data_IF_063064143782
#
_entry.id   IF_063064143782
#
_cell.length_a   1.000
_cell.length_b   1.000
_cell.length_c   1.000
_cell.angle_alpha   90.00
_cell.angle_beta   90.00
_cell.angle_gamma   90.00
#
_symmetry.space_group_name_H-M   'P 1'
#
loop_
_entity.id
_entity.type
_entity.pdbx_description
1 polymer ?
#
# COMPACT_ATOMS: atom_id res chain seq x y z
N UNK A 1 -5.95 9.87 -36.09
CA UNK A 1 -6.76 9.37 -34.86
C UNK A 1 -5.66 9.35 -33.85
N UNK A 2 -5.98 9.91 -32.53
CA UNK A 2 -5.18 9.62 -31.59
C UNK A 2 -5.73 8.91 -30.81
N UNK A 3 -4.22 7.62 -30.09
CA UNK A 3 -5.20 6.68 -29.14
C UNK A 3 -5.21 7.53 -28.07
N UNK A 4 -6.60 7.34 -27.73
CA UNK A 4 -7.23 7.40 -26.08
C UNK A 4 -5.95 6.33 -24.96
N UNK A 5 -5.45 6.95 -25.11
CA UNK A 5 -4.51 6.41 -24.08
C UNK A 5 -4.80 6.92 -22.73
N UNK A 6 -5.13 6.33 -21.71
CA UNK A 6 -5.28 6.49 -19.86
C UNK A 6 -4.46 7.20 -19.79
N UNK A 7 -3.46 7.71 -19.65
CA UNK A 7 -2.48 8.59 -19.27
C UNK A 7 -2.75 8.90 -17.90
N UNK A 8 -3.33 8.48 -16.76
CA UNK A 8 -3.19 8.58 -15.53
C UNK A 8 -2.74 8.55 -14.43
N UNK A 9 -1.87 9.04 -14.06
CA UNK A 9 -0.66 8.94 -13.21
C UNK A 9 -1.52 8.65 -11.89
N UNK A 10 -1.28 7.73 -11.44
CA UNK A 10 -2.18 7.21 -9.73
C UNK A 10 -0.68 7.28 -8.51
N UNK A 11 -0.82 7.46 -7.63
CA UNK A 11 -0.20 7.18 -6.26
C UNK A 11 -0.19 5.95 -6.61
N UNK A 12 0.61 4.96 -7.09
CA UNK A 12 0.70 3.19 -7.15
C UNK A 12 1.69 2.38 -8.57
N UNK A 13 2.91 3.57 -8.55
CA UNK A 13 3.87 3.12 -8.99
C UNK A 13 4.47 2.04 -7.92
N UNK A 14 5.77 1.60 -8.62
CA UNK A 14 6.28 0.66 -7.47
C UNK A 14 6.49 0.91 -6.05
N UNK A 15 7.04 2.15 -6.45
CA UNK A 15 7.13 2.86 -5.16
C UNK A 15 6.35 2.93 -3.91
N UNK A 16 4.98 3.18 -4.30
CA UNK A 16 4.05 3.05 -3.19
C UNK A 16 3.79 1.88 -2.47
N UNK A 17 4.97 1.13 -2.55
CA UNK A 17 4.84 -0.03 -1.68
C UNK A 17 5.62 0.48 -0.86
N UNK A 18 6.95 0.97 -0.97
CA UNK A 18 7.72 1.74 -0.43
C UNK A 18 7.34 2.56 0.93
N UNK A 19 6.05 3.50 0.54
CA UNK A 19 5.48 3.80 1.07
C UNK A 19 4.72 3.60 2.42
N UNK A 20 4.13 1.89 1.53
CA UNK A 20 3.03 1.81 2.44
C UNK A 20 3.80 0.73 3.71
N UNK A 21 5.02 0.60 3.56
CA UNK A 21 5.68 -0.08 4.70
C UNK A 21 5.53 1.10 6.13
N UNK A 22 4.11 0.65 7.35
CA UNK A 22 4.51 1.80 8.35
C UNK A 22 4.90 1.86 9.12
N UNK A 23 5.65 0.89 9.49
CA UNK A 23 6.87 0.99 10.93
C UNK A 23 7.89 1.42 10.07
N UNK A 24 8.34 1.39 9.12
CA UNK A 24 9.18 2.78 8.37
C UNK A 24 9.07 3.85 8.10
N UNK A 25 7.94 4.03 7.83
CA UNK A 25 7.07 5.57 7.27
C UNK A 25 6.45 5.56 8.40
N UNK A 26 6.28 6.01 10.14
CA UNK A 26 5.37 5.87 10.97
C UNK A 26 4.44 7.09 11.06
N UNK A 27 4.75 8.17 10.28
CA UNK A 27 4.41 9.35 9.61
C UNK A 27 2.63 9.04 8.74
N UNK A 28 3.16 7.89 8.71
CA UNK A 28 1.58 7.25 7.69
C UNK A 28 0.27 6.73 9.17
N UNK A 29 0.98 6.58 9.51
CA UNK A 29 -0.40 5.71 10.82
C UNK A 29 0.42 5.37 12.47
N UNK A 30 1.15 5.46 12.46
CA UNK A 30 1.77 5.20 13.75
C UNK A 30 2.82 6.38 14.59
N UNK A 31 3.23 7.16 13.99
CA UNK A 31 3.47 8.30 14.59
C UNK A 31 2.65 8.78 15.73
N UNK A 32 2.79 9.77 16.68
CA UNK A 32 2.29 9.78 18.03
C UNK A 32 0.89 10.78 17.65
N UNK A 33 1.65 12.39 16.70
CA UNK A 33 1.15 13.39 16.40
C UNK A 33 0.13 13.08 15.86
N UNK A 34 0.08 12.14 15.03
CA UNK A 34 -0.96 11.05 13.78
C UNK A 34 -2.07 10.09 14.74
N UNK A 35 -1.69 9.59 15.25
CA UNK A 35 -2.01 8.30 16.05
C UNK A 35 -2.94 9.53 17.09
N UNK A 36 -3.51 10.66 17.35
CA UNK A 36 -4.25 11.53 18.31
C UNK A 36 -5.23 11.51 16.95
N UNK A 37 -5.45 11.40 15.77
CA UNK A 37 -6.53 12.04 15.06
C UNK A 37 -7.24 10.76 15.05
N UNK A 38 -6.85 9.81 15.24
CA UNK A 38 -7.62 8.00 15.54
C UNK A 38 -8.83 7.19 16.92
N UNK A 39 -9.43 7.19 16.43
CA UNK A 39 -10.30 5.97 17.71
C UNK A 39 -9.65 4.72 17.66
N UNK A 40 -9.44 4.06 18.65
CA UNK A 40 -8.64 2.79 18.45
C UNK A 40 -9.69 1.62 19.39
N UNK A 41 -10.03 0.75 18.98
CA UNK A 41 -10.71 -0.75 19.13
C UNK A 41 -9.61 -1.69 19.64
N UNK A 42 -9.83 -2.19 21.15
CA UNK A 42 -9.25 -3.84 20.50
C UNK A 42 -10.78 -4.63 20.31
N UNK A 43 -10.45 -5.66 19.08
CA UNK A 43 -11.27 -6.82 18.62
C UNK A 43 -10.72 -7.78 19.24
N UNK A 44 -12.00 -8.50 18.56
CA UNK A 44 -11.40 -10.29 19.04
C UNK A 44 -10.14 -10.64 18.38
N UNK A 45 -9.67 -11.71 19.36
CA UNK A 45 -7.76 -11.97 18.79
C UNK A 45 -8.36 -12.85 17.80
N UNK A 46 -7.22 -12.84 16.73
CA UNK A 46 -7.21 -14.22 15.91
C UNK A 46 -6.13 -14.95 15.68
N UNK A 47 -6.19 -16.08 15.22
CA UNK A 47 -4.86 -16.81 15.00
C UNK A 47 -4.82 -16.84 13.93
N UNK A 48 -3.18 -16.35 13.18
CA UNK A 48 -2.76 -16.25 12.03
C UNK A 48 -1.58 -17.17 11.98
N UNK A 49 -1.68 -17.79 11.50
CA UNK A 49 -0.10 -18.76 10.71
C UNK A 49 -0.08 -19.51 12.32
N UNK A 50 -1.15 -19.94 12.74
CA UNK A 50 -1.28 -21.02 14.29
C UNK A 50 -0.33 -19.94 15.29
N UNK A 51 -0.37 -18.55 15.31
CA UNK A 51 0.19 -17.99 16.29
C UNK A 51 -1.29 -16.77 16.39
N UNK A 52 -1.33 -16.71 18.06
CA UNK A 52 -2.45 -15.73 18.16
C UNK A 52 -1.98 -14.45 18.30
N UNK A 53 -3.33 -13.48 17.93
CA UNK A 53 -2.89 -12.05 17.63
C UNK A 53 -3.62 -11.30 18.25
N UNK A 54 -3.48 -10.23 18.72
CA UNK A 54 -4.18 -8.94 19.21
C UNK A 54 -4.60 -8.23 17.93
N UNK A 55 -5.81 -7.69 18.10
CA UNK A 55 -6.63 -7.12 16.93
C UNK A 55 -6.99 -5.73 17.42
N UNK A 56 -6.05 -4.69 16.55
CA UNK A 56 -6.92 -3.61 17.23
C UNK A 56 -7.34 -2.62 15.59
N UNK A 57 -8.75 -2.25 15.96
CA UNK A 57 -9.37 -1.36 15.30
C UNK A 57 -8.96 0.10 15.13
N UNK A 58 -8.77 0.60 14.05
CA UNK A 58 -8.80 2.31 14.00
C UNK A 58 -9.49 2.56 13.04
N UNK A 59 -10.27 4.05 13.46
CA UNK A 59 -10.93 4.73 12.40
C UNK A 59 -10.65 6.19 12.52
N UNK A 60 -11.07 7.17 11.72
CA UNK A 60 -10.90 8.62 11.83
C UNK A 60 -11.68 9.26 13.04
N UNK A 61 -11.18 9.94 13.74
CA UNK A 61 -11.55 10.47 15.14
C UNK A 61 -11.21 12.11 14.83
N UNK A 62 -10.79 12.54 13.66
CA UNK A 62 -10.48 14.42 13.59
C UNK A 62 -10.87 14.71 12.15
N UNK A 63 -11.41 15.58 12.10
CA UNK A 63 -11.59 16.15 10.25
C UNK A 63 -10.86 16.96 10.01
N UNK A 64 -9.58 16.37 9.10
CA UNK A 64 -8.39 17.29 8.99
C UNK A 64 -8.35 17.43 7.40
N UNK A 65 -7.51 19.11 6.85
CA UNK A 65 -7.74 19.21 5.55
C UNK A 65 -7.43 17.93 4.13
N UNK A 66 -6.58 16.58 4.54
CA UNK A 66 -6.56 15.60 4.19
C UNK A 66 -7.41 14.25 4.39
N UNK A 67 -7.23 13.58 3.71
CA UNK A 67 -8.13 11.77 4.32
C UNK A 67 -7.08 10.91 5.14
N UNK A 68 -7.89 10.64 5.89
CA UNK A 68 -7.28 9.51 6.75
C UNK A 68 -8.25 8.35 6.35
N UNK A 69 -7.40 7.09 7.44
CA UNK A 69 -6.85 6.10 6.76
C UNK A 69 -8.08 5.31 7.72
N UNK A 70 -8.63 3.75 7.81
CA UNK A 70 -9.36 2.96 9.00
C UNK A 70 -9.04 1.46 8.24
N UNK A 71 -8.70 1.07 9.76
CA UNK A 71 -8.46 -0.91 9.04
C UNK A 71 -8.00 -1.40 10.89
N UNK A 72 -7.25 -2.44 10.60
CA UNK A 72 -7.14 -3.32 11.49
C UNK A 72 -5.10 -3.19 11.53
N UNK A 73 -4.86 -3.46 12.78
CA UNK A 73 -3.24 -3.82 13.38
C UNK A 73 -3.69 -5.21 14.30
N UNK A 74 -2.48 -6.09 13.85
CA UNK A 74 -2.52 -7.35 13.91
C UNK A 74 -0.97 -7.01 14.55
N UNK A 75 -1.47 -8.11 16.14
CA UNK A 75 0.22 -8.04 16.50
C UNK A 75 0.23 -9.44 17.16
N UNK A 76 1.41 -9.80 17.21
CA UNK A 76 1.97 -11.15 17.58
C UNK A 76 1.72 -10.95 19.27
N UNK A 77 1.07 -12.05 20.11
CA UNK A 77 0.71 -11.82 21.40
C UNK A 77 2.27 -12.34 22.19
N UNK A 78 2.61 -13.13 21.51
CA UNK A 78 4.26 -13.51 22.10
C UNK A 78 5.07 -12.85 22.17
N UNK A 79 5.58 -11.93 21.06
CA UNK A 79 6.42 -10.97 20.82
C UNK A 79 5.91 -9.70 20.65
N UNK A 80 4.68 -9.08 20.72
CA UNK A 80 4.38 -7.55 20.37
C UNK A 80 4.74 -6.65 19.28
N UNK A 81 5.04 -7.96 18.48
CA UNK A 81 5.33 -6.63 16.97
C UNK A 81 4.11 -7.12 16.44
N UNK A 82 4.30 -6.24 15.47
CA UNK A 82 3.19 -6.08 14.42
C UNK A 82 3.46 -7.39 13.26
N UNK A 83 2.40 -7.85 12.87
CA UNK A 83 2.43 -8.88 11.83
C UNK A 83 1.92 -8.68 10.62
N UNK A 84 0.98 -8.02 11.07
CA UNK A 84 -0.15 -7.42 9.65
C UNK A 84 -0.74 -6.01 10.32
N UNK A 85 -0.46 -5.29 8.60
CA UNK A 85 -1.74 -3.75 8.73
C UNK A 85 -2.47 -4.45 7.53
N UNK A 86 -4.41 -4.24 7.76
CA UNK A 86 -4.83 -4.02 6.45
C UNK A 86 -5.38 -2.83 7.11
N UNK A 87 -5.60 -1.74 6.20
CA UNK A 87 -6.17 -0.25 5.95
C UNK A 87 -6.43 0.26 4.44
N UNK A 88 -7.28 0.89 4.57
CA UNK A 88 -8.19 1.70 3.86
C UNK A 88 -7.83 3.58 3.52
N UNK A 89 -8.03 3.88 2.88
CA UNK A 89 -8.13 5.47 2.46
C UNK A 89 -9.66 5.91 2.96
N UNK A 90 -10.25 6.67 3.79
CA UNK A 90 -11.52 7.05 4.14
C UNK A 90 -12.01 7.96 2.55
N UNK A 91 -12.82 7.04 2.39
CA UNK A 91 -13.63 7.47 1.11
C UNK A 91 -14.99 9.04 1.59
N UNK A 92 -15.14 8.96 2.70
CA UNK A 92 -15.97 10.08 3.18
C UNK A 92 -16.22 11.34 2.38
N UNK A 93 -14.89 11.86 1.95
CA UNK A 93 -15.03 12.75 1.25
C UNK A 93 -14.04 12.77 0.23
N UNK A 94 -14.57 12.58 -0.91
CA UNK A 94 -14.32 12.00 -2.83
C UNK A 94 -13.03 13.24 -3.17
N UNK A 95 -13.21 14.40 -3.05
CA UNK A 95 -12.31 15.21 -3.09
C UNK A 95 -10.75 15.06 -2.29
N UNK A 96 -10.99 14.97 -1.02
CA UNK A 96 -9.71 14.81 -0.41
C UNK A 96 -8.95 13.15 -0.41
N UNK A 97 -9.98 12.12 -0.95
CA UNK A 97 -9.42 10.61 -1.35
C UNK A 97 -8.83 11.00 -2.47
N UNK A 98 -9.32 11.85 -3.48
CA UNK A 98 -9.05 11.88 -5.16
C UNK A 98 -7.76 13.11 -5.19
N UNK A 99 -7.56 13.47 -4.07
CA UNK A 99 -6.05 14.65 -3.75
C UNK A 99 -5.07 13.80 -3.82
N UNK A 100 -5.65 12.83 -2.63
CA UNK A 100 -4.51 11.57 -1.79
C UNK A 100 -3.98 10.65 -3.34
N UNK A 101 -4.74 10.74 -4.10
CA UNK A 101 -4.50 9.06 -5.49
C UNK A 101 -3.73 9.74 -6.22
N UNK A 102 -4.84 10.74 -7.45
CA UNK A 102 -4.67 11.09 -8.36
C UNK A 102 -3.44 12.53 -8.75
N UNK A 103 -2.40 12.23 -9.28
CA UNK A 103 -1.21 12.59 -9.54
C UNK A 103 -1.68 13.93 -10.82
N UNK A 104 -2.22 13.22 -11.62
CA UNK A 104 -2.41 14.03 -12.84
C UNK A 104 -3.93 13.22 -13.89
N UNK A 105 -4.18 13.66 -14.34
CA UNK A 105 -5.54 13.33 -15.33
C UNK A 105 -5.40 14.25 -16.72
N UNK A 106 -6.00 13.70 -18.00
CA UNK A 106 -6.35 14.15 -19.02
C UNK A 106 -7.52 15.55 -18.61
N UNK A 107 -7.51 16.56 -19.22
CA UNK A 107 -8.20 17.69 -19.71
C UNK A 107 -9.58 17.04 -19.52
N UNK A 108 -10.49 17.33 -19.39
CA UNK A 108 -12.09 16.91 -19.61
C UNK A 108 -12.55 15.36 -18.99
N UNK A 109 -11.36 15.10 -18.68
CA UNK A 109 -11.20 13.07 -17.77
C UNK A 109 -12.19 13.74 -16.30
N UNK A 110 -13.25 13.20 -15.67
CA UNK A 110 -13.90 12.91 -14.61
C UNK A 110 -13.35 11.83 -13.71
N UNK A 111 -12.33 11.86 -12.56
CA UNK A 111 -12.04 10.43 -11.89
C UNK A 111 -12.77 10.40 -10.66
N UNK A 112 -13.19 9.15 -10.38
CA UNK A 112 -13.91 9.30 -9.10
C UNK A 112 -13.32 7.87 -7.88
N UNK A 113 -12.68 8.53 -7.41
CA UNK A 113 -12.02 6.97 -6.17
C UNK A 113 -13.39 6.07 -6.03
N UNK A 114 -13.17 5.11 -5.65
CA UNK A 114 -14.01 4.11 -5.59
C UNK A 114 -13.71 3.23 -3.86
N UNK A 115 -12.20 3.34 -3.60
CA UNK A 115 -11.75 2.54 -2.66
C UNK A 115 -10.09 2.28 -3.03
N UNK A 116 -9.20 2.72 -1.94
CA UNK A 116 -8.04 1.91 -1.67
C UNK A 116 -7.53 1.58 -0.34
N UNK A 117 -6.77 0.09 -0.63
CA UNK A 117 -6.77 -0.49 0.42
C UNK A 117 -4.85 -0.75 0.11
N UNK A 118 -4.83 -1.63 1.38
CA UNK A 118 -3.18 -1.76 1.88
C UNK A 118 -3.84 -2.89 2.63
N UNK A 119 -2.33 -4.09 2.36
CA UNK A 119 -2.20 -4.91 3.01
C UNK A 119 -0.54 -4.98 3.06
N UNK A 120 -0.19 -5.13 4.35
CA UNK A 120 1.34 -5.07 4.74
C UNK A 120 1.57 -6.24 6.01
N UNK A 121 2.44 -7.11 5.55
CA UNK A 121 2.99 -8.01 6.68
C UNK A 121 4.41 -8.06 7.02
N UNK A 122 4.65 -8.16 8.18
CA UNK A 122 5.91 -8.66 8.82
C UNK A 122 6.13 -10.22 8.98
N UNK A 123 7.61 -10.53 8.72
CA UNK A 123 7.72 -12.02 9.30
C UNK A 123 8.77 -11.49 9.74
N UNK A 124 8.88 -12.51 10.79
CA UNK A 124 10.11 -12.05 11.64
C UNK A 124 11.32 -13.48 11.53
N UNK A 125 12.58 -12.43 11.34
CA UNK A 125 13.55 -13.77 11.46
C UNK A 125 14.50 -13.23 12.28
N UNK A 126 15.06 -14.57 13.17
CA UNK A 126 15.97 -13.84 14.31
C UNK A 126 15.89 -12.59 15.37
N UNK A 127 14.61 -12.69 15.51
CA UNK A 127 14.31 -11.73 17.19
C UNK A 127 13.61 -10.75 15.64
N UNK A 128 13.97 -10.23 14.67
CA UNK A 128 13.76 -9.08 14.19
C UNK A 128 12.59 -9.25 13.12
N UNK A 129 11.29 -8.26 13.41
CA UNK A 129 10.43 -8.05 12.27
C UNK A 129 10.44 -7.67 11.14
N UNK A 130 10.90 -8.47 9.84
CA UNK A 130 10.95 -7.38 8.75
C UNK A 130 9.87 -7.58 7.74
N UNK A 131 9.73 -7.01 7.13
CA UNK A 131 8.59 -6.43 5.74
C UNK A 131 8.77 -7.43 5.02
N UNK A 132 7.74 -8.38 4.50
CA UNK A 132 6.94 -9.60 3.55
C UNK A 132 6.66 -9.26 2.67
N UNK A 133 5.57 -8.55 2.65
CA UNK A 133 4.52 -8.72 1.33
C UNK A 133 4.03 -7.23 1.81
N UNK A 134 3.42 -6.60 0.43
CA UNK A 134 2.94 -5.65 0.27
C UNK A 134 1.86 -5.80 -0.86
N UNK A 135 0.63 -5.22 -0.92
CA UNK A 135 -0.70 -5.33 -1.56
C UNK A 135 -1.22 -4.36 -1.71
N UNK A 136 -1.40 -3.58 -2.78
CA UNK A 136 -2.05 -2.35 -2.43
C UNK A 136 -3.33 -2.60 -4.04
N UNK A 137 -4.68 -1.74 -3.59
CA UNK A 137 -5.58 -1.90 -4.72
C UNK A 137 -5.77 -0.37 -4.74
N UNK A 138 -6.28 -0.08 -5.75
CA UNK A 138 -7.09 1.30 -6.11
C UNK A 138 -8.45 0.72 -7.10
N UNK A 139 -9.27 1.33 -6.54
CA UNK A 139 -10.52 0.97 -7.76
C UNK A 139 -10.84 2.67 -7.93
N UNK A 140 -11.51 2.89 -9.37
CA UNK A 140 -11.74 4.18 -9.93
C UNK A 140 -12.56 3.77 -10.98
N UNK A 141 -13.48 4.85 -10.76
CA UNK A 141 -14.13 5.43 -11.72
C UNK A 141 -14.24 6.44 -13.14
N UNK A 142 -13.88 6.50 -14.61
CA UNK A 142 -13.63 7.59 -15.45
C UNK A 142 -14.56 7.30 -16.26
N UNK A 143 -15.10 9.11 -16.27
CA UNK A 143 -15.83 9.26 -17.30
C UNK A 143 -15.29 10.54 -18.19
N UNK A 144 -15.53 10.26 -19.57
CA UNK A 144 -14.62 11.71 -20.49
C UNK A 144 -15.93 12.18 -20.57
N UNK A 145 -16.35 13.82 -20.68
CA UNK A 145 -17.08 15.07 -20.63
C UNK A 145 -17.79 14.74 -22.02
N UNK A 146 -18.81 13.97 -22.26
CA UNK A 146 -19.52 13.32 -23.61
C UNK A 146 -19.74 12.08 -23.88
N UNK A 147 -19.15 10.84 -23.02
CA UNK A 147 -19.68 9.55 -23.25
C UNK A 147 -21.15 9.38 -21.83
N UNK A 148 -21.62 8.61 -22.59
CA UNK A 148 -22.98 7.92 -21.80
C UNK A 148 -22.64 7.13 -20.41
N UNK A 149 -21.57 6.57 -20.51
CA UNK A 149 -20.72 5.46 -19.51
C UNK A 149 -19.12 5.49 -19.14
N UNK A 150 -19.45 5.34 -17.86
CA UNK A 150 -18.24 5.50 -17.12
C UNK A 150 -17.60 4.09 -17.15
N UNK A 151 -16.61 4.10 -17.04
CA UNK A 151 -15.24 2.70 -17.64
C UNK A 151 -15.19 2.50 -15.77
N UNK A 152 -14.70 1.37 -15.82
CA UNK A 152 -14.52 1.22 -14.22
C UNK A 152 -13.39 0.63 -14.37
N UNK A 153 -12.32 1.04 -13.26
CA UNK A 153 -10.81 0.18 -13.72
C UNK A 153 -10.12 -0.41 -11.73
N UNK A 154 -9.48 -1.36 -11.88
CA UNK A 154 -8.56 -1.53 -10.79
C UNK A 154 -7.32 -1.71 -11.17
N UNK A 155 -6.59 -1.28 -10.23
CA UNK A 155 -4.89 -1.41 -10.30
C UNK A 155 -4.65 -1.97 -9.56
N UNK A 156 -3.99 -3.32 -9.28
CA UNK A 156 -3.38 -3.99 -8.03
C UNK A 156 -1.73 -3.93 -8.13
N UNK A 157 -1.18 -3.40 -7.16
CA UNK A 157 0.19 -3.85 -7.22
C UNK A 157 0.64 -4.69 -5.59
N UNK A 158 1.91 -5.64 -6.08
CA UNK A 158 2.14 -6.57 -5.28
C UNK A 158 3.75 -6.10 -4.85
N UNK A 159 4.45 -6.11 -4.16
CA UNK A 159 5.76 -6.42 -3.70
C UNK A 159 6.02 -7.67 -2.47
N UNK A 160 7.17 -8.81 -3.00
CA UNK A 160 7.08 -9.74 -2.32
C UNK A 160 8.33 -9.75 -2.01
N UNK A 161 9.18 -9.32 -0.56
CA UNK A 161 10.41 -9.66 -0.18
C UNK A 161 10.86 -11.63 -0.09
N UNK A 162 11.63 -12.00 -1.10
CA UNK A 162 12.00 -13.08 -1.05
C UNK A 162 13.43 -13.48 -0.08
N UNK A 163 14.58 -12.51 -0.49
CA UNK A 163 15.37 -12.92 0.66
C UNK A 163 16.09 -11.22 0.84
N UNK A 164 16.64 -11.20 2.24
CA UNK A 164 17.22 -9.93 2.30
C UNK A 164 18.50 -10.07 2.99
N UNK A 165 19.86 -9.41 2.18
CA UNK A 165 20.68 -9.86 2.98
C UNK A 165 21.38 -8.59 3.21
N UNK A 166 22.12 -8.12 4.98
CA UNK A 166 22.28 -7.32 5.32
C UNK A 166 23.61 -6.25 5.04
N UNK A 167 22.91 -5.61 4.05
CA UNK A 167 24.00 -4.51 3.38
C UNK A 167 24.50 -3.29 4.15
N UNK A 168 25.50 -2.94 4.79
CA UNK A 168 25.60 -1.52 5.56
C UNK A 168 25.59 -0.32 4.08
N UNK A 169 26.18 -0.81 2.99
CA UNK A 169 25.98 0.46 2.11
C UNK A 169 24.83 0.85 1.36
N UNK A 170 24.40 2.30 1.67
CA UNK A 170 22.89 3.16 1.35
C UNK A 170 22.72 2.57 -0.48
N UNK A 171 21.78 2.30 -1.20
CA UNK A 171 21.41 1.80 -2.50
C UNK A 171 21.84 3.10 -3.25
N UNK A 172 22.56 2.77 -4.58
CA UNK A 172 23.22 4.59 -5.39
C UNK A 172 22.03 4.63 -5.72
N UNK A 173 22.10 6.05 -6.07
CA UNK A 173 21.36 7.38 -6.29
C UNK A 173 20.44 6.36 -7.69
N UNK A 174 21.46 5.71 -9.03
CA UNK A 174 21.10 5.55 -10.17
C UNK A 174 19.88 4.40 -10.21
N UNK A 175 20.12 3.54 -8.96
CA UNK A 175 19.43 2.30 -8.85
C UNK A 175 18.10 2.53 -7.92
N UNK A 176 18.46 3.29 -7.49
CA UNK A 176 17.56 3.81 -6.31
C UNK A 176 15.88 4.40 -7.32
N UNK A 177 14.81 3.66 -6.89
CA UNK A 177 13.55 4.04 -7.87
C UNK A 177 12.91 5.30 -7.55
N UNK A 178 12.96 6.35 -8.50
CA UNK A 178 12.37 8.28 -8.09
C UNK A 178 10.91 8.19 -7.89
N UNK A 179 10.57 9.01 -6.81
CA UNK A 179 8.89 9.06 -6.70
C UNK A 179 8.13 9.21 -7.81
N UNK A 180 8.65 9.94 -9.04
CA UNK A 180 8.14 10.08 -10.05
C UNK A 180 8.56 9.33 -11.25
N UNK A 181 8.86 8.15 -10.96
CA UNK A 181 9.23 7.23 -12.44
C UNK A 181 7.51 5.62 -11.58
N UNK A 182 7.13 5.35 -12.63
CA UNK A 182 6.49 4.40 -12.81
C UNK A 182 7.14 3.12 -13.46
N UNK A 183 6.62 1.98 -12.87
CA UNK A 183 7.22 0.58 -13.06
C UNK A 183 7.19 -0.03 -14.55
N UNK A 184 6.32 0.52 -15.27
CA UNK A 184 6.71 0.30 -16.49
C UNK A 184 7.78 1.02 -17.33
N UNK A 185 8.70 1.71 -17.03
CA UNK A 185 9.38 2.80 -17.48
C UNK A 185 10.59 1.63 -17.15
N UNK A 186 10.49 0.79 -16.12
CA UNK A 186 11.70 0.17 -15.76
C UNK A 186 11.67 -1.50 -16.06
N UNK A 187 11.00 -2.08 -16.74
CA UNK A 187 10.31 -3.58 -16.61
C UNK A 187 11.96 -4.20 -17.03
N UNK A 188 12.50 -3.63 -17.73
CA UNK A 188 14.14 -4.49 -17.49
C UNK A 188 14.42 -4.76 -16.27
N UNK A 189 15.02 -3.73 -15.53
CA UNK A 189 15.64 -4.19 -14.39
C UNK A 189 14.44 -4.61 -12.88
N UNK A 190 13.88 -5.64 -13.33
CA UNK A 190 13.14 -6.24 -12.31
C UNK A 190 13.03 -7.59 -13.00
N UNK A 191 13.46 -7.63 -14.11
CA UNK A 191 13.50 -9.27 -14.53
C UNK A 191 14.51 -10.19 -14.34
N UNK A 192 14.78 -10.87 -13.25
CA UNK A 192 14.81 -12.07 -12.46
C UNK A 192 14.07 -13.23 -12.72
N UNK A 193 14.78 -14.56 -13.65
CA UNK A 193 14.74 -15.70 -13.94
C UNK A 193 14.28 -16.69 -12.54
N UNK A 194 14.65 -16.50 -11.69
CA UNK A 194 14.66 -17.46 -10.62
C UNK A 194 13.37 -16.83 -9.62
N UNK A 195 13.06 -15.53 -9.25
CA UNK A 195 11.99 -14.73 -8.86
C UNK A 195 11.01 -15.45 -8.34
N UNK A 196 10.50 -16.47 -9.26
CA UNK A 196 8.91 -17.15 -9.13
C UNK A 196 9.24 -18.44 -8.33
N UNK A 197 10.82 -18.83 -8.88
CA UNK A 197 11.44 -20.80 -8.01
C UNK A 197 11.51 -20.30 -6.76
N UNK A 198 11.88 -19.03 -6.63
CA UNK A 198 12.17 -19.10 -4.71
C UNK A 198 11.04 -19.16 -3.84
N UNK A 199 9.73 -18.39 -4.33
CA UNK A 199 8.35 -18.22 -4.09
C UNK A 199 7.87 -19.68 -3.71
N UNK A 200 8.09 -20.86 -4.15
CA UNK A 200 8.10 -22.11 -4.03
C UNK A 200 8.40 -22.88 -3.33
N UNK A 201 10.08 -23.04 -3.13
CA UNK A 201 10.68 -23.54 -2.46
C UNK A 201 9.98 -22.82 -0.87
N UNK A 202 9.71 -21.67 -0.55
CA UNK A 202 9.25 -21.02 0.74
C UNK A 202 7.76 -21.57 1.42
N UNK A 203 7.32 -22.20 0.05
CA UNK A 203 5.45 -22.86 0.39
C UNK A 203 5.60 -24.55 0.96
N UNK A 204 6.93 -24.97 1.13
CA UNK A 204 6.89 -26.15 1.19
C UNK A 204 7.66 -26.57 2.57
N UNK A 205 7.63 -25.46 3.51
CA UNK A 205 7.47 -25.37 4.90
C UNK A 205 6.74 -25.11 5.77
#
# INVERSE_FOLDING_TARGET
>A
RAKDTLSVKLLGGPNLSVYADAVKNPDLLLDAEVMQHYSYRMEESVNINDRPHYVISFQPAALLPYALYYGKLYIDKERLSFSRLEFFLSMDDRRKATEAILRRKPMGLRFKPIGVAFLVTYKERDGISYLSYIRNTVRFKCDWKRRLFSTNYTIVSEMVVTDGMAQDESIPYRLSFKPNQALSDRVSDFHDPDFVGSLQHHRAY
#
